data_IF_549035770124
#
_entry.id   IF_549035770124
#
_cell.length_a   1.000
_cell.length_b   1.000
_cell.length_c   1.000
_cell.angle_alpha   90.00
_cell.angle_beta   90.00
_cell.angle_gamma   90.00
#
_symmetry.space_group_name_H-M   'P 1'
#
loop_
_entity.id
_entity.type
_entity.pdbx_description
1 polymer ?
#
# COMPACT_ATOMS: atom_id res chain seq x y z
N UNK A 1 39.92 13.99 43.03
CA UNK A 1 39.59 13.93 41.82
C UNK A 1 41.22 13.73 41.41
N UNK A 2 41.73 12.63 41.20
CA UNK A 2 42.88 12.62 40.73
C UNK A 2 42.75 12.63 38.91
N UNK A 3 43.58 13.32 38.04
CA UNK A 3 43.53 13.47 36.90
C UNK A 3 44.75 12.67 35.78
N UNK A 4 44.88 11.58 35.40
CA UNK A 4 45.97 10.68 34.95
C UNK A 4 46.67 11.31 33.72
N UNK A 5 47.59 11.31 33.31
CA UNK A 5 48.56 12.01 32.46
C UNK A 5 48.55 11.44 31.04
N UNK A 6 48.55 12.01 30.08
CA UNK A 6 48.09 11.28 28.68
C UNK A 6 49.44 10.29 28.35
N UNK A 7 49.69 9.52 28.23
CA UNK A 7 50.56 8.62 27.71
C UNK A 7 50.87 8.44 26.07
N UNK A 8 52.30 9.40 25.57
CA UNK A 8 52.39 9.56 24.24
C UNK A 8 52.52 8.12 23.94
N UNK A 9 52.26 7.97 22.70
CA UNK A 9 53.17 6.91 22.38
C UNK A 9 54.59 6.88 21.58
N UNK A 10 55.25 5.59 21.55
CA UNK A 10 56.58 5.75 21.25
C UNK A 10 57.09 6.08 19.90
N UNK A 11 58.25 6.40 19.41
CA UNK A 11 58.42 6.86 18.04
C UNK A 11 59.02 5.89 17.63
N UNK A 12 58.47 6.03 15.87
CA UNK A 12 58.47 4.83 14.93
C UNK A 12 60.27 4.46 14.47
N UNK A 13 60.34 3.04 15.13
CA UNK A 13 61.65 2.87 15.07
C UNK A 13 61.85 2.23 12.79
N UNK A 14 63.03 2.73 12.91
CA UNK A 14 63.48 2.16 11.03
C UNK A 14 63.13 1.47 10.44
N UNK A 15 61.95 1.04 10.21
CA UNK A 15 61.59 -0.45 9.37
C UNK A 15 63.04 -0.57 8.13
N UNK A 16 63.70 -1.72 8.16
CA UNK A 16 64.33 -2.41 7.78
C UNK A 16 63.76 -2.42 6.00
N UNK A 17 64.04 -1.94 5.53
CA UNK A 17 63.52 -1.90 3.91
C UNK A 17 63.82 -3.26 3.46
N UNK A 18 63.94 -4.61 3.75
CA UNK A 18 63.86 -5.56 3.20
C UNK A 18 62.46 -6.62 3.33
N UNK A 19 61.60 -5.71 3.67
CA UNK A 19 59.82 -6.39 3.86
C UNK A 19 59.01 -6.16 2.18
N UNK A 20 59.67 -5.37 1.57
CA UNK A 20 59.18 -4.67 0.71
C UNK A 20 58.98 -5.44 -0.94
N UNK A 21 59.62 -6.82 -0.99
CA UNK A 21 60.02 -7.26 -2.08
C UNK A 21 59.67 -9.02 -2.17
N UNK A 22 58.85 -9.35 -0.31
CA UNK A 22 58.60 -10.89 -0.47
C UNK A 22 57.27 -10.64 -1.13
N UNK A 23 57.17 -10.87 -1.91
CA UNK A 23 56.02 -11.84 -2.88
C UNK A 23 55.26 -12.98 -1.88
N UNK A 24 54.23 -12.58 -1.20
CA UNK A 24 53.95 -13.83 -0.22
C UNK A 24 53.19 -14.95 -0.96
N UNK A 25 54.04 -15.27 -1.97
CA UNK A 25 53.49 -16.80 -2.42
C UNK A 25 54.67 -17.65 -2.85
N UNK A 26 56.15 -17.20 -2.61
CA UNK A 26 56.81 -18.04 -2.89
C UNK A 26 57.98 -17.72 -1.54
N UNK A 27 57.86 -18.56 -0.32
CA UNK A 27 58.67 -18.39 0.30
C UNK A 27 59.71 -19.61 0.39
N UNK A 28 59.41 -20.55 -1.03
CA UNK A 28 60.16 -21.46 -1.51
C UNK A 28 61.55 -21.21 -2.03
N UNK A 29 62.85 -22.05 -1.80
CA UNK A 29 64.00 -22.28 -2.62
C UNK A 29 63.46 -22.27 -3.93
N UNK A 30 64.57 -21.34 -4.77
CA UNK A 30 64.69 -21.37 -6.03
C UNK A 30 64.69 -22.75 -6.77
N UNK A 31 64.94 -23.58 -6.10
CA UNK A 31 65.20 -24.87 -7.10
C UNK A 31 63.85 -25.63 -6.79
N UNK A 32 62.89 -25.25 -5.66
CA UNK A 32 61.80 -26.04 -5.29
C UNK A 32 60.57 -25.57 -6.49
N UNK A 33 60.02 -26.07 -7.34
CA UNK A 33 58.76 -25.28 -8.29
C UNK A 33 57.76 -26.07 -8.33
N UNK A 34 56.60 -25.29 -7.22
CA UNK A 34 55.48 -26.94 -6.90
C UNK A 34 54.28 -26.54 -8.27
N UNK A 35 54.88 -25.86 -9.18
CA UNK A 35 54.14 -25.78 -10.41
C UNK A 35 53.90 -26.97 -11.56
N UNK A 36 55.09 -27.67 -11.20
CA UNK A 36 55.41 -28.83 -11.70
C UNK A 36 54.27 -30.10 -11.04
N UNK A 37 54.07 -30.02 -10.22
CA UNK A 37 53.27 -30.97 -9.44
C UNK A 37 51.83 -30.86 -10.21
N UNK A 38 51.14 -29.63 -11.19
CA UNK A 38 49.77 -29.56 -11.24
C UNK A 38 50.02 -29.87 -13.04
N UNK A 39 51.35 -30.08 -13.17
CA UNK A 39 51.26 -30.69 -14.58
C UNK A 39 50.94 -31.92 -15.01
N UNK A 40 49.83 -32.58 -16.38
CA UNK A 40 49.46 -33.68 -16.06
C UNK A 40 50.33 -34.71 -16.64
N UNK A 41 51.78 -34.45 -16.80
CA UNK A 41 52.89 -35.70 -17.42
C UNK A 41 54.14 -35.23 -15.92
N UNK A 42 53.59 -34.96 -14.70
CA UNK A 42 54.43 -35.62 -14.36
C UNK A 42 55.18 -36.28 -13.42
N UNK A 43 56.36 -36.64 -13.39
CA UNK A 43 56.84 -37.64 -13.24
C UNK A 43 57.78 -37.39 -11.87
N UNK A 44 57.69 -37.91 -10.72
CA UNK A 44 58.15 -38.16 -9.63
C UNK A 44 59.84 -38.46 -9.45
N UNK A 45 59.92 -39.58 -10.25
CA UNK A 45 61.10 -40.22 -10.18
C UNK A 45 62.42 -39.57 -10.91
N UNK A 46 62.19 -38.81 -11.83
CA UNK A 46 62.31 -38.00 -12.58
C UNK A 46 63.21 -36.66 -11.88
N UNK A 47 62.06 -36.09 -11.29
CA UNK A 47 61.91 -34.84 -10.70
C UNK A 47 62.95 -34.63 -9.40
N UNK A 48 62.69 -35.93 -8.75
CA UNK A 48 63.54 -35.88 -7.35
C UNK A 48 65.17 -36.49 -7.78
N UNK A 49 65.47 -37.01 -8.87
CA UNK A 49 66.46 -37.66 -9.73
C UNK A 49 67.53 -36.06 -9.70
N UNK A 50 66.98 -35.58 -10.31
CA UNK A 50 67.17 -34.34 -10.85
C UNK A 50 67.40 -33.04 -9.76
N UNK A 51 66.74 -33.25 -8.79
CA UNK A 51 67.12 -32.48 -7.39
C UNK A 51 68.21 -32.99 -6.48
N UNK A 52 68.56 -34.11 -6.36
CA UNK A 52 69.21 -34.72 -5.87
C UNK A 52 70.78 -34.75 -6.18
N UNK A 53 70.68 -34.13 -6.92
CA UNK A 53 72.42 -33.65 -7.68
C UNK A 53 72.90 -32.41 -7.45
N UNK A 54 71.89 -31.47 -6.98
CA UNK A 54 72.06 -29.79 -6.36
C UNK A 54 71.64 -30.01 -4.85
N UNK A 55 70.78 -30.90 -4.54
CA UNK A 55 70.28 -30.57 -2.84
C UNK A 55 69.92 -31.77 -2.38
N UNK A 56 70.63 -31.92 -0.56
CA UNK A 56 70.17 -32.77 0.19
C UNK A 56 69.39 -33.32 0.13
N UNK A 57 69.34 -34.89 0.52
CA UNK A 57 67.96 -35.38 0.62
C UNK A 57 66.85 -34.78 1.45
N UNK A 58 67.13 -34.54 2.64
CA UNK A 58 66.92 -34.08 4.06
C UNK A 58 65.93 -32.76 4.08
N UNK A 59 66.71 -32.26 3.37
CA UNK A 59 66.21 -30.64 2.80
C UNK A 59 65.60 -30.52 1.82
N UNK A 60 65.67 -31.69 0.94
CA UNK A 60 64.15 -31.66 -0.19
C UNK A 60 63.13 -32.34 0.40
N UNK A 61 62.83 -33.75 1.55
CA UNK A 61 61.86 -34.11 2.49
C UNK A 61 61.03 -33.15 3.03
N UNK A 62 62.28 -32.24 3.87
CA UNK A 62 61.64 -31.38 4.67
C UNK A 62 60.64 -29.81 4.01
N UNK A 63 61.16 -29.60 3.10
CA UNK A 63 60.65 -28.90 1.99
C UNK A 63 59.24 -29.41 1.08
N UNK A 64 59.57 -30.47 0.94
CA UNK A 64 57.83 -31.50 0.30
C UNK A 64 56.92 -31.26 1.50
N UNK A 65 57.40 -31.48 2.67
CA UNK A 65 56.56 -31.67 3.75
C UNK A 65 55.94 -31.00 4.27
N UNK A 66 56.67 -29.58 4.41
CA UNK A 66 56.09 -28.12 4.33
C UNK A 66 55.56 -27.64 3.90
N UNK A 67 55.51 -27.79 2.69
CA UNK A 67 54.83 -27.54 1.14
C UNK A 67 53.42 -28.23 1.53
N UNK A 68 52.97 -29.41 1.40
CA UNK A 68 52.25 -30.51 1.95
C UNK A 68 51.32 -29.65 2.94
N UNK A 69 51.92 -29.61 4.00
CA UNK A 69 51.58 -29.02 5.23
C UNK A 69 50.63 -27.56 4.91
N UNK A 70 51.55 -26.97 4.57
CA UNK A 70 50.42 -25.65 4.19
C UNK A 70 49.34 -25.79 3.19
N UNK A 71 49.47 -26.72 1.77
CA UNK A 71 48.62 -27.01 0.92
C UNK A 71 47.33 -27.31 1.88
N UNK A 72 47.40 -28.39 2.85
CA UNK A 72 46.50 -29.05 3.58
C UNK A 72 46.08 -27.96 4.67
N UNK A 73 46.90 -26.79 5.10
CA UNK A 73 46.13 -25.61 5.61
C UNK A 73 44.90 -24.72 4.58
N UNK A 74 45.53 -24.49 3.16
CA UNK A 74 44.73 -23.87 2.49
C UNK A 74 43.58 -23.97 1.99
N UNK A 75 43.75 -25.76 1.65
CA UNK A 75 42.05 -26.45 1.56
C UNK A 75 41.43 -26.15 2.81
N UNK A 76 41.94 -26.45 3.66
CA UNK A 76 40.78 -26.11 4.92
C UNK A 76 40.07 -24.82 5.28
N UNK A 77 41.52 -23.95 5.39
CA UNK A 77 40.61 -22.36 5.41
C UNK A 77 39.86 -22.12 4.03
N UNK A 78 40.57 -22.82 3.10
CA UNK A 78 39.06 -22.35 1.34
C UNK A 78 38.15 -23.08 1.47
N UNK A 79 37.50 -24.38 2.63
CA UNK A 79 36.85 -25.06 2.76
C UNK A 79 35.77 -24.33 4.17
N UNK A 80 36.74 -23.55 4.90
CA UNK A 80 36.12 -23.14 6.12
C UNK A 80 35.64 -21.64 5.45
N UNK A 81 35.74 -20.96 4.61
CA UNK A 81 35.69 -19.78 4.26
C UNK A 81 34.34 -19.95 3.14
N UNK A 82 34.54 -21.39 2.53
CA UNK A 82 33.37 -21.44 1.74
C UNK A 82 32.12 -21.76 2.44
N UNK A 83 32.34 -22.29 3.70
CA UNK A 83 31.54 -23.00 3.93
C UNK A 83 30.66 -21.81 4.74
N UNK A 84 31.44 -20.85 5.41
CA UNK A 84 30.79 -19.55 6.23
C UNK A 84 30.34 -18.88 5.15
N UNK A 85 30.74 -18.97 3.75
CA UNK A 85 29.72 -17.85 2.50
C UNK A 85 28.06 -18.67 2.56
N UNK A 86 28.19 -20.31 2.31
CA UNK A 86 27.22 -20.69 2.42
C UNK A 86 25.84 -20.80 3.48
N UNK A 87 26.93 -20.64 5.01
CA UNK A 87 26.07 -20.54 6.26
C UNK A 87 25.54 -19.35 6.09
N UNK A 88 25.92 -18.65 5.43
CA UNK A 88 25.30 -16.95 5.45
C UNK A 88 24.66 -16.28 4.36
N UNK A 89 24.86 -17.70 3.10
CA UNK A 89 23.40 -16.98 2.30
C UNK A 89 22.38 -18.08 2.64
N UNK A 90 22.58 -19.13 3.58
CA UNK A 90 21.28 -19.69 3.98
C UNK A 90 20.33 -18.95 5.05
N UNK A 91 21.63 -18.13 5.79
CA UNK A 91 20.55 -17.37 6.88
C UNK A 91 20.05 -15.95 6.08
N UNK A 92 20.68 -15.39 5.40
CA UNK A 92 20.25 -14.33 4.61
C UNK A 92 18.58 -14.73 3.66
N UNK A 93 18.99 -15.89 3.24
CA UNK A 93 17.74 -16.81 2.19
C UNK A 93 16.40 -16.72 3.38
N UNK A 94 16.87 -17.16 4.43
CA UNK A 94 15.24 -17.68 5.60
C UNK A 94 15.32 -16.08 6.05
N UNK A 95 15.65 -15.03 6.40
CA UNK A 95 15.82 -14.13 6.58
C UNK A 95 14.83 -13.02 5.29
N UNK A 96 14.91 -13.33 4.52
CA UNK A 96 14.17 -13.22 2.75
C UNK A 96 13.21 -13.39 3.14
N UNK A 97 12.79 -15.02 2.96
CA UNK A 97 11.58 -15.96 2.98
C UNK A 97 11.01 -15.15 4.28
N UNK A 98 11.65 -14.76 5.41
CA UNK A 98 10.62 -14.09 6.47
C UNK A 98 10.24 -12.97 6.17
N UNK A 99 10.62 -12.22 5.83
CA UNK A 99 10.29 -11.01 5.22
C UNK A 99 9.29 -10.61 3.96
N UNK A 100 9.17 -11.49 3.35
CA UNK A 100 7.99 -12.02 2.51
C UNK A 100 6.69 -12.27 2.86
N UNK A 101 7.20 -13.60 3.68
CA UNK A 101 6.52 -13.80 4.66
C UNK A 101 5.16 -12.88 5.44
N UNK A 102 6.53 -11.88 6.11
CA UNK A 102 5.26 -10.45 6.98
C UNK A 102 4.90 -9.67 5.86
N UNK A 103 5.41 -9.53 4.58
CA UNK A 103 4.20 -8.77 3.75
C UNK A 103 3.59 -8.89 2.86
N UNK A 104 2.91 -10.20 3.23
CA UNK A 104 2.37 -11.05 2.22
C UNK A 104 1.11 -10.30 2.89
N UNK A 105 0.38 -10.45 4.16
CA UNK A 105 -0.48 -10.05 4.75
C UNK A 105 -0.80 -8.18 4.68
N UNK A 106 0.41 -7.41 4.78
CA UNK A 106 -0.16 -6.21 4.83
C UNK A 106 -0.58 -5.58 3.41
N UNK A 107 0.06 -6.38 2.22
CA UNK A 107 0.32 -6.54 1.05
C UNK A 107 -1.57 -6.70 0.52
N UNK A 108 -2.24 -7.54 0.80
CA UNK A 108 -3.66 -8.36 0.80
C UNK A 108 -4.81 -7.22 1.57
N UNK A 109 -4.53 -6.87 2.76
CA UNK A 109 -5.11 -5.66 3.69
C UNK A 109 -4.80 -4.09 3.06
N UNK A 110 -3.80 -4.18 2.18
CA UNK A 110 -3.77 -2.33 1.71
C UNK A 110 -5.05 -2.94 -0.17
N UNK A 111 -4.85 -4.24 -0.72
CA UNK A 111 -6.05 -4.23 -1.79
C UNK A 111 -7.16 -4.51 -1.11
N UNK A 112 -7.44 -5.09 -0.16
CA UNK A 112 -8.86 -4.64 0.00
C UNK A 112 -9.18 -3.75 0.79
N UNK A 113 -8.63 -2.65 1.16
CA UNK A 113 -8.60 -1.62 1.42
C UNK A 113 -8.95 -0.25 0.19
N UNK A 114 -8.16 -0.76 -0.72
CA UNK A 114 -8.33 -0.19 -2.42
C UNK A 114 -9.52 -0.39 -2.78
N UNK A 115 -10.03 -1.36 -2.95
CA UNK A 115 -11.26 -1.94 -3.75
C UNK A 115 -12.46 -2.29 -2.83
N UNK A 116 -12.40 -1.68 -1.11
CA UNK A 116 -13.65 -1.07 -0.49
C UNK A 116 -13.18 0.65 -0.88
N UNK A 117 -11.83 1.78 -1.02
CA UNK A 117 -12.41 2.54 -1.59
C UNK A 117 -12.51 2.82 -2.46
N UNK A 118 -12.81 1.79 -3.79
CA UNK A 118 -12.97 2.03 -4.89
C UNK A 118 -14.36 2.17 -4.87
N UNK A 119 -15.50 0.82 -4.09
CA UNK A 119 -16.25 0.94 -3.76
C UNK A 119 -17.22 2.16 -3.94
N UNK A 120 -16.84 2.49 -2.45
CA UNK A 120 -16.89 3.85 -2.01
C UNK A 120 -17.34 5.48 -2.90
N UNK A 121 -16.77 5.25 -3.30
CA UNK A 121 -15.99 5.73 -5.25
C UNK A 121 -17.27 5.93 -5.54
N UNK A 122 -17.21 4.76 -6.44
CA UNK A 122 -18.51 3.95 -7.27
C UNK A 122 -19.72 3.96 -6.76
N UNK A 123 -20.47 4.61 -5.85
CA UNK A 123 -21.30 4.10 -4.68
C UNK A 123 -21.68 5.75 -4.70
N UNK A 124 -20.97 6.43 -4.16
CA UNK A 124 -20.94 8.17 -4.31
C UNK A 124 -21.27 8.28 -5.75
N UNK A 125 -20.43 7.94 -7.22
CA UNK A 125 -20.86 8.70 -8.28
C UNK A 125 -22.31 8.19 -8.79
N UNK A 126 -22.51 7.27 -8.47
CA UNK A 126 -24.19 6.63 -8.89
C UNK A 126 -24.95 7.30 -8.00
N UNK A 127 -25.13 7.69 -6.89
CA UNK A 127 -25.60 8.83 -5.99
C UNK A 127 -26.05 10.14 -6.38
N UNK A 128 -24.59 10.40 -7.25
CA UNK A 128 -24.57 11.70 -7.40
C UNK A 128 -25.17 11.79 -8.61
N UNK A 129 -24.95 10.30 -9.85
CA UNK A 129 -25.68 10.59 -11.05
C UNK A 129 -27.53 10.36 -10.81
N UNK A 130 -27.51 9.69 -10.26
CA UNK A 130 -29.30 10.03 -10.24
C UNK A 130 -29.80 10.85 -8.90
N UNK A 131 -29.10 11.77 -8.15
CA UNK A 131 -29.44 12.85 -7.83
C UNK A 131 -29.39 13.89 -8.80
N UNK A 132 -28.76 14.08 -9.71
CA UNK A 132 -28.57 14.77 -10.60
C UNK A 132 -29.78 14.58 -12.18
N UNK A 133 -30.03 13.33 -12.19
CA UNK A 133 -30.97 12.46 -12.61
C UNK A 133 -32.33 13.30 -12.14
N UNK A 134 -32.83 12.89 -10.63
CA UNK A 134 -33.76 13.10 -10.01
C UNK A 134 -34.13 14.85 -10.35
N UNK A 135 -33.12 15.28 -10.08
CA UNK A 135 -33.37 17.04 -10.15
C UNK A 135 -33.61 17.32 -11.62
N UNK A 136 -33.07 16.79 -12.55
CA UNK A 136 -33.58 17.17 -14.13
C UNK A 136 -35.24 16.54 -14.03
N UNK A 137 -35.25 15.82 -13.74
CA UNK A 137 -36.63 15.29 -14.05
C UNK A 137 -37.60 16.24 -13.24
N UNK A 138 -37.41 16.88 -11.97
CA UNK A 138 -37.85 17.25 -11.24
C UNK A 138 -38.18 18.90 -11.99
N UNK A 139 -36.73 19.23 -12.29
CA UNK A 139 -37.16 20.58 -13.12
C UNK A 139 -38.39 20.62 -14.57
N UNK A 140 -37.95 19.15 -15.15
CA UNK A 140 -38.84 19.56 -16.41
C UNK A 140 -40.19 19.59 -15.59
N UNK A 141 -41.07 18.55 -14.49
CA UNK A 141 -41.84 18.62 -14.52
C UNK A 141 -42.61 20.00 -14.07
N UNK A 142 -41.98 20.15 -13.50
CA UNK A 142 -42.32 21.83 -12.31
C UNK A 142 -42.45 22.76 -13.55
N UNK A 143 -41.32 22.70 -15.08
CA UNK A 143 -42.13 23.33 -16.21
C UNK A 143 -43.35 22.83 -16.64
N UNK A 144 -43.86 21.70 -17.13
CA UNK A 144 -45.05 21.13 -17.95
C UNK A 144 -45.93 21.74 -16.60
N UNK A 145 -45.62 21.47 -15.23
CA UNK A 145 -47.42 21.67 -14.41
C UNK A 145 -47.37 23.51 -14.64
N UNK A 146 -46.06 24.09 -14.65
CA UNK A 146 -46.35 25.43 -14.92
C UNK A 146 -47.07 25.99 -15.99
N UNK A 147 -46.72 25.45 -17.30
CA UNK A 147 -47.22 25.62 -18.62
C UNK A 147 -49.00 25.33 -18.58
N UNK A 148 -49.17 24.32 -17.83
CA UNK A 148 -50.50 23.38 -17.43
C UNK A 148 -51.19 24.53 -17.06
N UNK A 149 -50.58 24.93 -15.60
CA UNK A 149 -51.63 25.85 -14.59
C UNK A 149 -51.89 27.26 -15.53
N UNK A 150 -50.95 27.75 -16.45
CA UNK A 150 -50.97 29.06 -16.90
C UNK A 150 -51.90 28.85 -17.70
N UNK A 151 -52.14 28.14 -18.55
CA UNK A 151 -52.91 27.84 -19.90
C UNK A 151 -54.51 27.56 -19.07
N UNK A 152 -54.56 26.32 -17.87
CA UNK A 152 -56.00 26.80 -16.84
C UNK A 152 -56.25 27.36 -16.77
N UNK A 153 -55.73 28.33 -16.02
CA UNK A 153 -56.05 30.25 -15.76
C UNK A 153 -56.48 30.98 -16.22
N UNK A 154 -55.45 30.94 -17.50
CA UNK A 154 -56.02 31.28 -18.94
C UNK A 154 -57.53 31.46 -19.74
N UNK A 155 -57.79 30.08 -19.17
CA UNK A 155 -58.92 29.54 -20.01
C UNK A 155 -60.14 29.93 -18.73
N UNK A 156 -60.10 29.62 -17.54
CA UNK A 156 -60.92 29.96 -16.92
C UNK A 156 -61.29 31.42 -16.45
N UNK A 157 -60.00 32.51 -16.60
CA UNK A 157 -60.69 33.95 -16.88
C UNK A 157 -61.59 34.22 -18.13
N UNK A 158 -60.59 33.29 -19.34
CA UNK A 158 -61.50 33.45 -20.32
C UNK A 158 -63.22 33.13 -20.47
N UNK A 159 -63.28 31.89 -19.29
CA UNK A 159 -64.61 31.52 -19.31
C UNK A 159 -65.57 32.39 -18.14
N UNK A 160 -64.67 32.93 -17.42
CA UNK A 160 -65.53 33.88 -16.21
C UNK A 160 -66.14 35.14 -17.18
N UNK A 161 -65.17 35.60 -18.09
CA UNK A 161 -65.17 36.79 -18.75
C UNK A 161 -66.85 36.48 -19.65
N UNK A 162 -66.34 35.38 -20.22
CA UNK A 162 -67.57 35.27 -20.95
C UNK A 162 -69.16 35.19 -20.35
N UNK A 163 -68.90 34.42 -19.62
CA UNK A 163 -70.00 34.11 -18.62
C UNK A 163 -70.72 35.84 -17.96
N UNK A 164 -70.18 36.14 -17.71
CA UNK A 164 -69.81 37.77 -17.38
C UNK A 164 -70.71 38.63 -18.56
N UNK A 165 -70.19 38.94 -19.25
CA UNK A 165 -70.96 39.23 -20.90
C UNK A 165 -72.18 38.63 -21.08
N UNK A 166 -72.74 37.36 -20.68
CA UNK A 166 -73.87 36.23 -21.37
C UNK A 166 -74.58 36.19 -20.04
N UNK A 167 -74.63 36.89 -18.95
CA UNK A 167 -75.79 37.37 -18.40
C UNK A 167 -76.98 38.22 -18.60
N UNK A 168 -77.93 38.02 -18.55
CA UNK A 168 -79.04 38.40 -18.90
C UNK A 168 -79.41 39.39 -17.75
N UNK A 169 -79.15 41.42 -18.27
CA UNK A 169 -79.60 41.96 -17.30
C UNK A 169 -81.09 42.17 -17.14
N UNK A 170 -81.53 41.83 -15.42
CA UNK A 170 -83.09 41.61 -14.82
C UNK A 170 -82.97 43.32 -13.74
N UNK A 171 -84.09 43.89 -13.91
CA UNK A 171 -84.05 45.17 -13.35
C UNK A 171 -83.81 45.15 -12.03
N UNK A 172 -83.43 46.61 -11.47
CA UNK A 172 -83.97 47.06 -9.86
C UNK A 172 -85.33 47.07 -9.48
N UNK A 173 -85.79 46.18 -8.56
CA UNK A 173 -86.45 46.95 -7.50
C UNK A 173 -86.45 45.50 -6.74
N UNK A 174 -85.74 45.18 -5.28
CA UNK A 174 -86.37 44.71 -4.27
C UNK A 174 -86.00 45.56 -3.22
N UNK A 175 -87.43 46.58 -2.79
CA UNK A 175 -88.46 47.29 -2.18
C UNK A 175 -88.14 46.80 -1.07
N UNK A 176 -88.07 47.14 0.37
CA UNK A 176 -87.80 46.80 1.75
C UNK A 176 -89.30 46.03 2.41
N UNK A 177 -89.17 44.82 3.33
CA UNK A 177 -90.21 44.19 3.61
C UNK A 177 -90.05 43.69 4.75
N UNK A 178 -89.72 44.27 6.11
CA UNK A 178 -89.74 43.74 7.35
C UNK A 178 -90.53 43.07 8.06
N UNK A 179 -90.71 42.05 8.45
CA UNK A 179 -91.45 41.31 9.90
C UNK A 179 -90.89 40.59 10.79
N UNK A 180 -90.57 40.18 11.52
CA UNK A 180 -89.64 39.11 13.08
C UNK A 180 -91.29 38.33 13.05
N UNK A 181 -91.16 37.14 13.47
CA UNK A 181 -91.74 36.84 15.01
C UNK A 181 -91.98 34.85 14.97
N UNK A 182 -91.70 34.62 15.73
CA UNK A 182 -91.90 33.24 16.92
C UNK A 182 -91.15 32.17 16.13
N UNK A 183 -90.59 31.40 16.89
CA UNK A 183 -90.51 29.80 17.75
C UNK A 183 -90.78 28.93 16.81
N UNK A 184 -90.22 27.77 16.97
CA UNK A 184 -90.27 26.22 17.62
C UNK A 184 -89.29 25.48 17.38
N UNK A 185 -88.88 24.70 18.73
CA UNK A 185 -88.26 23.65 18.72
C UNK A 185 -88.36 22.61 18.32
N UNK A 186 -86.90 21.76 17.60
CA UNK A 186 -86.98 20.27 18.14
C UNK A 186 -85.20 20.22 18.36
N UNK A 187 -84.88 19.99 19.28
CA UNK A 187 -84.04 18.53 19.42
C UNK A 187 -83.38 17.52 18.44
N UNK A 188 -81.89 17.79 18.20
CA UNK A 188 -81.38 16.20 18.75
C UNK A 188 -80.14 16.83 18.34
N UNK A 189 -79.45 15.61 19.34
CA UNK A 189 -77.93 16.28 19.81
C UNK A 189 -77.01 15.31 19.73
N UNK A 190 -76.28 15.04 19.41
CA UNK A 190 -74.76 13.44 19.29
C UNK A 190 -73.84 13.49 18.43
N UNK A 191 -72.41 14.50 18.26
CA UNK A 191 -71.42 14.28 19.60
C UNK A 191 -70.90 12.45 19.47
N UNK A 192 -70.04 12.19 19.40
CA UNK A 192 -68.64 12.21 19.71
C UNK A 192 -67.35 11.97 18.79
N UNK A 193 -66.32 12.82 19.01
CA UNK A 193 -65.27 12.44 19.14
C UNK A 193 -64.56 11.45 19.16
N UNK A 194 -63.18 11.44 18.11
CA UNK A 194 -62.07 11.50 19.92
C UNK A 194 -60.66 11.61 17.71
N UNK A 195 -59.47 12.27 17.94
CA UNK A 195 -58.84 12.61 18.97
C UNK A 195 -57.68 11.87 19.32
N UNK A 196 -56.50 11.98 18.23
CA UNK A 196 -55.33 10.88 18.68
C UNK A 196 -54.17 11.27 17.36
N UNK A 197 -53.07 11.84 16.96
CA UNK A 197 -52.03 11.71 18.26
C UNK A 197 -50.83 11.85 17.00
N UNK A 198 -49.75 12.85 17.25
CA UNK A 198 -48.37 13.34 17.10
C UNK A 198 -47.99 12.54 17.06
N UNK A 199 -46.87 12.13 15.97
CA UNK A 199 -45.78 11.25 16.30
C UNK A 199 -44.37 11.61 15.01
N UNK A 200 -43.50 12.43 15.25
CA UNK A 200 -42.20 12.88 14.94
C UNK A 200 -41.55 11.25 14.64
N UNK A 201 -40.27 10.78 13.44
CA UNK A 201 -40.15 10.22 13.80
C UNK A 201 -39.00 11.11 12.58
N UNK A 202 -37.79 11.58 13.47
CA UNK A 202 -36.69 11.68 12.28
C UNK A 202 -35.95 10.10 11.94
N UNK A 203 -35.31 10.25 10.68
CA UNK A 203 -34.32 9.09 10.00
C UNK A 203 -33.34 9.65 9.63
N UNK A 204 -32.37 10.12 10.38
CA UNK A 204 -31.32 10.41 9.90
C UNK A 204 -30.01 8.63 9.61
N UNK A 205 -30.10 8.32 8.46
CA UNK A 205 -29.24 7.60 7.88
C UNK A 205 -28.68 7.36 6.50
#
# INVERSE_FOLDING_TARGET
MAVDPIQTPPPPQPRSNTYLFSDPLDSHPLWFKPDLFLSPNFDSDSYISELRTFVPFDTLRSELQAHLTSLNHELIDLINRDYTDFVNLSTKLVDVDSAVVRMRAPLLELREKIEGFRGSVDSSLVALKNGLEQRSEAAATREFWSCCWIRFMLFLRYKVEKLIKELPSVPADWSNGDVNLAQKSVVSNGSIENGANVRETQSML
#
